data_IF_531050641010
#
_entry.id   IF_531050641010
#
_cell.length_a   1.000
_cell.length_b   1.000
_cell.length_c   1.000
_cell.angle_alpha   90.00
_cell.angle_beta   90.00
_cell.angle_gamma   90.00
#
_symmetry.space_group_name_H-M   'P 1'
#
loop_
_entity.id
_entity.type
_entity.pdbx_description
1 polymer ?
#
# COMPACT_ATOMS: atom_id res chain seq x y z
N UNK A 1 5.46 -9.57 -21.36
CA UNK A 1 6.10 -8.05 -21.45
C UNK A 1 6.30 -7.88 -20.10
N UNK A 2 7.39 -7.22 -19.88
CA UNK A 2 7.77 -7.21 -18.70
C UNK A 2 8.21 -5.66 -18.72
N UNK A 3 8.13 -5.11 -17.28
CA UNK A 3 8.83 -3.64 -17.23
C UNK A 3 9.86 -3.93 -17.45
N UNK A 4 11.14 -3.06 -17.96
CA UNK A 4 12.63 -2.76 -18.21
C UNK A 4 13.08 -3.76 -19.62
N UNK A 5 12.01 -4.45 -20.03
CA UNK A 5 12.37 -4.78 -21.69
C UNK A 5 12.90 -4.19 -22.74
N UNK A 6 13.33 -4.28 -23.39
CA UNK A 6 14.13 -3.73 -24.69
C UNK A 6 12.75 -3.68 -25.56
N UNK A 7 12.71 -2.09 -25.82
CA UNK A 7 11.58 -1.82 -26.75
C UNK A 7 11.39 -3.09 -28.35
N UNK A 8 11.05 -3.58 -27.75
CA UNK A 8 10.35 -4.84 -29.14
C UNK A 8 9.03 -4.67 -29.45
N UNK A 9 8.96 -4.02 -30.96
CA UNK A 9 7.88 -3.83 -31.30
C UNK A 9 6.60 -4.65 -31.35
N UNK A 10 6.89 -5.98 -30.75
CA UNK A 10 5.52 -7.06 -30.39
C UNK A 10 5.12 -7.07 -28.91
N UNK A 11 6.01 -6.13 -28.07
CA UNK A 11 5.25 -5.90 -26.14
C UNK A 11 3.91 -4.96 -26.33
N UNK A 12 2.58 -5.76 -26.72
CA UNK A 12 1.70 -4.61 -26.70
C UNK A 12 1.10 -4.31 -25.33
N UNK A 13 1.58 -5.00 -23.84
CA UNK A 13 0.47 -4.93 -22.92
C UNK A 13 2.23 -4.35 -22.13
N UNK A 14 3.47 -3.81 -21.94
CA UNK A 14 4.13 -3.81 -21.62
C UNK A 14 4.15 -2.48 -21.01
N UNK A 15 4.52 -1.83 -19.88
CA UNK A 15 4.56 -0.42 -19.45
C UNK A 15 6.27 -0.73 -18.92
N UNK A 16 7.06 0.69 -19.44
CA UNK A 16 8.46 0.90 -19.30
C UNK A 16 8.70 1.50 -17.27
N UNK A 17 10.03 1.00 -17.53
CA UNK A 17 10.46 1.36 -15.82
C UNK A 17 10.35 2.83 -15.80
N UNK A 18 9.90 3.30 -14.28
CA UNK A 18 9.62 4.72 -14.22
C UNK A 18 10.94 5.14 -13.53
N UNK A 19 11.57 6.60 -14.18
CA UNK A 19 13.04 6.84 -14.33
C UNK A 19 13.65 7.65 -12.91
N UNK A 20 12.82 7.58 -11.99
CA UNK A 20 13.22 8.25 -10.85
C UNK A 20 13.16 7.01 -9.17
N UNK A 21 13.11 5.86 -10.43
CA UNK A 21 13.48 5.06 -8.96
C UNK A 21 15.12 3.99 -9.74
N UNK A 22 16.08 3.92 -8.31
CA UNK A 22 16.94 4.09 -8.26
C UNK A 22 17.43 2.64 -8.41
N UNK A 23 16.53 1.76 -7.73
CA UNK A 23 16.62 0.14 -7.65
C UNK A 23 15.27 -0.90 -8.26
N UNK A 24 15.72 -1.39 -9.03
CA UNK A 24 14.54 -2.50 -9.62
C UNK A 24 14.47 -3.76 -8.57
N UNK A 25 13.74 -4.20 -8.51
CA UNK A 25 13.39 -6.15 -8.31
C UNK A 25 12.61 -6.55 -9.21
N UNK A 26 12.95 -6.84 -9.59
CA UNK A 26 11.87 -7.96 -10.84
C UNK A 26 11.72 -9.14 -10.32
N UNK A 27 10.19 -9.51 -10.61
CA UNK A 27 9.39 -10.91 -10.43
C UNK A 27 8.68 -11.34 -11.23
N UNK A 28 9.32 -12.65 -12.11
CA UNK A 28 8.42 -13.29 -12.97
C UNK A 28 6.92 -13.33 -12.44
N UNK A 29 5.84 -13.27 -13.34
CA UNK A 29 4.37 -13.47 -12.61
C UNK A 29 3.53 -12.97 -14.29
N UNK A 30 2.58 -13.93 -14.28
CA UNK A 30 1.94 -13.67 -15.44
C UNK A 30 0.28 -12.93 -14.55
N UNK A 31 0.35 -13.20 -13.50
CA UNK A 31 -0.84 -11.89 -12.92
C UNK A 31 -0.18 -10.98 -12.43
N UNK A 32 -1.86 -10.16 -12.48
CA UNK A 32 -1.78 -8.75 -11.91
C UNK A 32 -1.54 -8.87 -10.47
N UNK A 33 -0.30 -8.45 -9.88
CA UNK A 33 -0.08 -8.53 -8.76
C UNK A 33 0.61 -9.07 -8.12
N UNK A 34 1.33 -10.05 -9.26
CA UNK A 34 2.00 -11.53 -8.46
C UNK A 34 3.27 -11.00 -7.89
N UNK A 35 3.57 -9.83 -7.84
CA UNK A 35 4.80 -9.52 -6.80
C UNK A 35 4.46 -9.25 -5.78
N UNK A 36 3.15 -9.33 -5.34
CA UNK A 36 3.06 -8.67 -4.05
C UNK A 36 3.53 -9.62 -2.93
N UNK A 37 3.73 -10.97 -3.07
CA UNK A 37 4.41 -11.50 -2.37
C UNK A 37 5.83 -11.63 -1.96
N UNK A 38 6.19 -11.12 -3.16
CA UNK A 38 7.78 -10.84 -2.67
C UNK A 38 8.47 -9.61 -2.30
N UNK A 39 7.37 -8.70 -2.18
CA UNK A 39 7.31 -7.11 -2.22
C UNK A 39 7.51 -7.57 -0.06
N UNK A 40 6.38 -8.54 0.33
CA UNK A 40 6.32 -8.43 1.54
C UNK A 40 7.88 -9.04 2.18
N UNK A 41 7.97 -9.97 1.47
CA UNK A 41 9.13 -10.98 1.54
C UNK A 41 10.12 -10.12 1.84
N UNK A 42 10.56 -9.38 0.82
CA UNK A 42 11.83 -8.36 1.34
C UNK A 42 11.62 -7.18 2.08
N UNK A 43 10.81 -7.14 2.73
CA UNK A 43 10.45 -5.75 3.55
C UNK A 43 10.41 -6.52 4.70
N UNK A 44 9.81 -7.92 5.07
CA UNK A 44 10.75 -8.94 6.12
C UNK A 44 11.82 -9.29 6.25
N UNK A 45 12.24 -9.27 5.60
CA UNK A 45 13.94 -9.76 5.22
C UNK A 45 15.09 -8.77 6.17
N UNK A 46 14.41 -7.28 5.78
CA UNK A 46 14.97 -6.48 6.17
C UNK A 46 15.11 -5.97 7.56
N UNK A 47 14.10 -6.90 8.93
CA UNK A 47 14.30 -6.38 9.49
C UNK A 47 14.17 -5.39 10.65
N UNK A 48 13.54 -3.86 9.79
CA UNK A 48 13.69 -3.00 10.58
C UNK A 48 12.34 -2.85 10.66
N UNK A 49 12.03 -1.29 11.56
CA UNK A 49 10.80 -1.06 11.54
C UNK A 49 10.01 -0.74 9.90
N UNK A 50 8.80 -1.09 9.79
CA UNK A 50 7.86 -0.93 8.17
C UNK A 50 6.42 -0.26 9.13
N UNK A 51 6.35 1.00 7.92
CA UNK A 51 4.90 1.47 8.27
C UNK A 51 4.82 1.53 6.33
N UNK A 52 3.33 1.78 5.71
CA UNK A 52 3.08 1.49 4.69
C UNK A 52 1.95 2.63 4.54
N UNK A 53 1.66 2.87 3.14
CA UNK A 53 0.81 3.92 3.12
C UNK A 53 -0.26 3.73 1.94
N UNK A 54 -1.56 3.66 2.24
CA UNK A 54 -2.67 3.61 1.28
C UNK A 54 -2.95 4.82 0.62
N UNK A 55 -2.44 5.17 -0.58
CA UNK A 55 -3.68 6.35 -1.22
C UNK A 55 -4.43 5.79 -2.40
N UNK A 56 -5.82 6.34 -2.63
CA UNK A 56 -6.66 5.86 -3.36
C UNK A 56 -6.90 4.00 -3.07
N UNK A 57 -6.11 3.69 -4.38
CA UNK A 57 -6.18 1.99 -4.04
C UNK A 57 -7.92 1.10 -4.87
N UNK A 58 -7.56 -0.12 -5.49
CA UNK A 58 -8.11 -0.65 -5.86
C UNK A 58 -8.46 -2.07 -4.78
N UNK A 59 -8.93 -3.10 -5.62
CA UNK A 59 -9.30 -4.54 -4.94
C UNK A 59 -7.02 -5.40 -4.29
N UNK A 60 -6.82 -4.95 -4.87
CA UNK A 60 -5.39 -5.24 -4.53
C UNK A 60 -4.88 -4.34 -3.80
N UNK A 61 -4.76 -3.25 -3.79
CA UNK A 61 -4.20 -2.21 -2.70
C UNK A 61 -5.20 -2.83 -0.93
N UNK A 62 -6.51 -3.28 -1.49
CA UNK A 62 -6.89 -3.62 0.04
C UNK A 62 -6.01 -4.95 0.42
N UNK A 63 -6.15 -5.99 -0.48
CA UNK A 63 -5.54 -7.33 0.06
C UNK A 63 -3.98 -6.89 0.63
N UNK A 64 -3.10 -5.39 0.05
CA UNK A 64 -2.03 -5.57 0.91
C UNK A 64 -2.27 -4.36 2.07
N UNK A 65 -2.88 -3.85 1.84
CA UNK A 65 -3.48 -3.04 3.32
C UNK A 65 -3.69 -4.06 4.53
N UNK A 66 -4.74 -5.30 4.24
CA UNK A 66 -4.63 -6.37 5.09
C UNK A 66 -3.62 -6.90 5.79
N UNK A 67 -2.67 -7.41 4.63
CA UNK A 67 -1.33 -7.96 5.05
C UNK A 67 -0.24 -7.36 5.53
N UNK A 68 -0.43 -5.57 5.24
CA UNK A 68 0.42 -5.22 6.15
C UNK A 68 0.12 -4.96 7.59
N UNK A 69 -1.25 -5.07 8.00
CA UNK A 69 -1.82 -4.99 9.41
C UNK A 69 -1.51 -6.63 9.99
N UNK A 70 -1.73 -7.35 9.08
CA UNK A 70 -0.93 -8.67 9.73
C UNK A 70 0.19 -9.02 10.08
N UNK A 71 1.01 -8.53 9.14
CA UNK A 71 2.59 -8.03 9.69
C UNK A 71 2.81 -7.30 10.66
N UNK A 72 1.79 -7.26 11.22
CA UNK A 72 2.25 -5.92 12.27
C UNK A 72 2.69 -4.47 11.91
N UNK A 73 2.52 -4.15 10.96
CA UNK A 73 3.07 -3.11 10.44
C UNK A 73 1.95 -2.08 10.37
N UNK A 74 2.25 -0.80 10.80
CA UNK A 74 1.70 0.51 10.72
C UNK A 74 1.07 1.10 9.06
N UNK A 75 -0.37 1.20 9.22
CA UNK A 75 -1.09 1.54 7.78
C UNK A 75 -0.88 2.85 8.40
N UNK A 76 -0.72 4.08 7.08
CA UNK A 76 -1.25 5.09 6.71
C UNK A 76 -2.12 5.12 6.03
N UNK A 77 -3.16 5.97 5.64
CA UNK A 77 -4.53 5.64 4.77
C UNK A 77 -4.96 7.43 4.65
N UNK A 78 -4.68 7.98 3.42
CA UNK A 78 -5.03 8.93 2.83
C UNK A 78 -5.94 9.27 2.86
N UNK A 79 -6.54 9.54 3.62
CA UNK A 79 -8.60 10.26 3.10
C UNK A 79 -8.91 11.43 2.42
N UNK A 80 -9.80 10.93 1.67
CA UNK A 80 -9.96 12.48 0.49
C UNK A 80 -9.00 11.51 -0.87
N UNK A 81 -8.39 10.79 -1.29
CA UNK A 81 -7.49 10.12 -1.77
C UNK A 81 -8.44 9.24 -3.15
N UNK A 82 -9.84 8.56 -2.58
CA UNK A 82 -10.85 8.26 -3.47
C UNK A 82 -10.53 6.71 -3.05
N UNK A 83 -11.60 5.97 -3.59
CA UNK A 83 -11.73 4.79 -4.05
C UNK A 83 -11.84 3.81 -2.40
N UNK A 84 -10.87 2.75 -2.33
CA UNK A 84 -10.25 1.83 -1.13
C UNK A 84 -10.29 2.63 -0.26
N UNK A 85 -9.25 3.82 0.02
CA UNK A 85 -8.89 4.53 0.93
C UNK A 85 -9.78 5.21 1.61
N UNK A 86 -10.82 5.68 1.22
CA UNK A 86 -11.75 6.73 1.63
C UNK A 86 -12.83 5.46 2.14
N UNK A 87 -12.91 4.16 1.59
CA UNK A 87 -14.00 3.48 2.41
C UNK A 87 -13.35 2.66 3.64
N UNK A 88 -11.81 2.39 3.58
CA UNK A 88 -11.54 2.31 4.58
C UNK A 88 -11.62 2.82 5.83
N UNK A 89 -11.08 4.55 5.47
CA UNK A 89 -11.44 5.72 6.06
C UNK A 89 -12.79 5.43 6.80
N UNK A 90 -13.71 5.55 6.34
CA UNK A 90 -15.31 5.72 6.65
C UNK A 90 -15.39 4.41 7.77
N UNK A 91 -14.59 3.42 7.75
CA UNK A 91 -15.15 2.13 8.51
C UNK A 91 -14.43 2.51 9.45
N UNK A 92 -13.22 2.99 9.38
CA UNK A 92 -12.17 3.27 10.62
C UNK A 92 -13.00 4.39 11.56
N UNK A 93 -13.79 5.10 10.99
CA UNK A 93 -14.50 6.08 11.45
C UNK A 93 -15.98 6.27 12.35
N UNK A 94 -16.38 5.22 11.77
CA UNK A 94 -17.97 4.59 11.93
C UNK A 94 -18.09 3.69 12.79
N UNK A 95 -16.78 2.77 12.77
CA UNK A 95 -17.02 1.94 13.90
C UNK A 95 -18.09 0.72 13.16
N UNK A 96 -19.09 0.78 13.02
CA UNK A 96 -20.23 0.01 12.51
C UNK A 96 -20.48 -0.68 10.88
N UNK A 97 -19.84 -0.08 10.15
CA UNK A 97 -19.99 -0.52 8.36
C UNK A 97 -19.36 -0.52 7.99
N UNK A 98 -18.34 -1.47 8.24
CA UNK A 98 -17.66 -1.70 7.03
C UNK A 98 -18.36 -2.93 6.14
N UNK A 99 -18.10 -2.67 4.63
CA UNK A 99 -18.89 -3.45 3.65
C UNK A 99 -17.82 -4.80 3.61
N UNK A 100 -16.94 -5.48 3.88
CA UNK A 100 -16.45 -6.64 4.13
C UNK A 100 -15.92 -7.25 4.88
N UNK A 101 -15.32 -8.41 5.65
CA UNK A 101 -14.11 -8.73 6.33
C UNK A 101 -13.31 -8.20 6.32
N UNK A 102 -12.11 -8.23 5.41
CA UNK A 102 -11.13 -7.70 5.14
C UNK A 102 -11.21 -6.22 6.02
N UNK A 103 -11.95 -4.94 5.53
CA UNK A 103 -12.33 -4.03 5.95
C UNK A 103 -12.21 -3.81 7.28
N UNK A 104 -13.64 -4.50 7.79
CA UNK A 104 -13.74 -4.89 9.19
C UNK A 104 -12.45 -5.38 10.22
N UNK A 105 -11.62 -6.28 9.40
CA UNK A 105 -10.39 -6.47 10.39
C UNK A 105 -8.93 -5.49 10.09
N UNK A 106 -9.11 -4.67 8.81
CA UNK A 106 -7.85 -3.86 9.11
C UNK A 106 -8.44 -2.68 9.59
N UNK A 107 -9.77 -2.16 9.93
CA UNK A 107 -10.25 -0.81 10.71
C UNK A 107 -9.96 -1.29 12.35
N UNK A 108 -10.15 -2.66 12.84
CA UNK A 108 -9.86 -3.40 13.74
C UNK A 108 -8.59 -3.59 14.82
N UNK A 109 -7.99 -3.91 13.63
CA UNK A 109 -6.39 -3.67 13.66
C UNK A 109 -6.06 -2.73 15.10
N UNK A 110 -6.25 -1.78 15.38
CA UNK A 110 -5.69 -0.67 15.58
C UNK A 110 -4.29 -0.55 15.20
N UNK A 111 -4.35 -0.51 13.89
CA UNK A 111 -3.05 -0.21 13.13
C UNK A 111 -3.21 0.73 12.03
N UNK A 112 -4.24 1.44 12.38
CA UNK A 112 -4.89 1.93 10.89
C UNK A 112 -4.50 3.80 11.90
N UNK A 113 -3.53 4.84 10.85
CA UNK A 113 -3.72 6.03 11.23
C UNK A 113 -4.26 6.62 9.87
N UNK A 114 -5.11 7.82 10.35
CA UNK A 114 -5.56 8.39 8.98
C UNK A 114 -5.26 9.78 8.61
N UNK A 115 -4.73 9.96 7.84
CA UNK A 115 -4.60 11.54 7.38
C UNK A 115 -5.26 12.21 6.46
N UNK A 116 -5.99 13.23 6.28
CA UNK A 116 -6.76 13.67 5.14
C UNK A 116 -5.62 14.25 4.08
N UNK A 117 -5.89 14.10 2.94
CA UNK A 117 -5.10 14.68 1.94
C UNK A 117 -4.94 16.42 1.77
N UNK A 118 -5.93 17.09 2.37
CA UNK A 118 -5.73 18.59 2.85
C UNK A 118 -4.63 18.39 3.94
N UNK A 119 -4.13 17.99 5.12
CA UNK A 119 -3.51 18.04 5.86
C UNK A 119 -2.28 18.51 5.69
N UNK A 120 -1.51 19.35 6.56
CA UNK A 120 -0.02 19.32 6.19
C UNK A 120 0.65 18.46 6.04
N UNK A 121 1.58 18.14 5.13
CA UNK A 121 2.65 17.25 5.08
C UNK A 121 3.35 17.23 6.43
N UNK A 122 3.51 18.62 6.91
CA UNK A 122 4.56 18.52 8.41
C UNK A 122 3.76 17.38 9.30
N UNK A 123 2.58 17.54 9.39
CA UNK A 123 1.34 16.19 10.57
C UNK A 123 1.81 14.81 9.98
N UNK A 124 2.08 14.16 9.23
CA UNK A 124 2.60 12.93 8.49
C UNK A 124 4.01 12.67 8.74
N UNK A 125 4.51 13.87 8.66
CA UNK A 125 6.01 13.99 8.80
C UNK A 125 6.47 13.42 10.43
N UNK A 126 6.06 14.24 11.34
CA UNK A 126 5.90 13.74 12.87
C UNK A 126 5.47 12.63 13.17
N UNK A 127 4.06 12.18 13.04
CA UNK A 127 4.03 10.67 13.02
C UNK A 127 5.03 9.52 12.78
N UNK A 128 5.49 9.92 11.64
CA UNK A 128 6.70 9.28 11.27
C UNK A 128 8.15 8.92 11.81
N UNK A 129 8.20 10.16 12.34
CA UNK A 129 9.61 10.09 13.34
C UNK A 129 8.94 9.21 14.86
N UNK A 130 7.47 9.80 14.58
CA UNK A 130 7.85 9.21 16.39
C UNK A 130 7.54 7.28 16.34
N UNK A 131 7.49 6.88 14.88
CA UNK A 131 7.38 5.44 14.60
C UNK A 131 8.85 4.53 14.71
N UNK A 132 9.74 6.04 14.04
CA UNK A 132 11.28 5.45 13.21
C UNK A 132 12.06 6.18 14.71
N UNK A 133 11.20 6.79 15.60
CA UNK A 133 12.80 7.60 17.07
C UNK A 133 12.87 6.56 17.71
#
# INVERSE_FOLDING_TARGET
SYPGGQTDASIVNGASLEPNHSHFILVESDEWGGETGTMFKVAKALNVPVATMLINGGQIAGSEALQSVRNGWQLFVIEGSGRFADELSAAVRDGQFAKSVEVSEIARSGRVALFHVNDPAVTLKHELYRLFS
#
